data_IF_781956335678
#
_entry.id   IF_781956335678
#
_cell.length_a   1.000
_cell.length_b   1.000
_cell.length_c   1.000
_cell.angle_alpha   90.00
_cell.angle_beta   90.00
_cell.angle_gamma   90.00
#
_symmetry.space_group_name_H-M   'P 1'
#
loop_
_entity.id
_entity.type
_entity.pdbx_description
1 polymer ?
#
# COMPACT_ATOMS: atom_id res chain seq x y z
N UNK A 1 -66.82 19.98 3.59
CA UNK A 1 -67.11 20.65 2.75
C UNK A 1 -65.81 22.34 3.09
N UNK A 2 -64.76 22.31 1.64
CA UNK A 2 -64.52 23.29 1.22
C UNK A 2 -63.11 24.33 2.40
N UNK A 3 -61.85 24.37 1.69
CA UNK A 3 -61.26 25.30 2.47
C UNK A 3 -60.97 26.58 2.55
N UNK A 4 -60.34 27.33 3.49
CA UNK A 4 -59.49 28.42 3.33
C UNK A 4 -58.63 28.44 3.77
N UNK A 5 -57.57 29.10 2.85
CA UNK A 5 -56.40 29.05 2.64
C UNK A 5 -55.74 30.57 3.06
N UNK A 6 -54.47 30.55 4.43
CA UNK A 6 -53.85 32.06 4.74
C UNK A 6 -52.60 32.38 4.42
N UNK A 7 -51.77 32.40 3.72
CA UNK A 7 -50.30 32.60 3.54
C UNK A 7 -49.53 33.74 4.20
N UNK A 8 -48.84 33.46 5.08
CA UNK A 8 -47.90 34.39 5.60
C UNK A 8 -46.47 34.89 5.02
N UNK A 9 -46.49 35.96 4.68
CA UNK A 9 -45.19 36.03 3.90
C UNK A 9 -43.66 36.55 4.76
N UNK A 10 -42.57 35.83 4.51
CA UNK A 10 -41.20 36.42 4.94
C UNK A 10 -40.30 37.07 4.27
N UNK A 11 -40.15 38.14 5.35
CA UNK A 11 -39.16 38.87 4.87
C UNK A 11 -37.32 38.36 5.33
N UNK A 12 -36.47 38.33 4.03
CA UNK A 12 -35.56 37.82 4.20
C UNK A 12 -34.73 38.97 5.19
N UNK A 13 -34.32 39.13 6.28
CA UNK A 13 -33.07 40.06 7.11
C UNK A 13 -32.07 39.23 7.14
N UNK A 14 -30.88 39.80 6.26
CA UNK A 14 -29.02 38.84 6.86
C UNK A 14 -28.84 38.98 8.10
N UNK A 15 -28.52 37.88 8.88
CA UNK A 15 -27.89 38.39 10.07
C UNK A 15 -26.25 37.63 9.92
N UNK A 16 -25.56 38.80 10.28
CA UNK A 16 -23.78 38.40 10.25
C UNK A 16 -23.68 38.21 11.92
N UNK A 17 -23.27 36.42 11.43
CA UNK A 17 -22.85 36.04 12.78
C UNK A 17 -21.17 36.49 13.06
N UNK A 18 -21.05 37.21 13.65
CA UNK A 18 -19.52 37.26 14.64
C UNK A 18 -19.22 35.73 15.69
N UNK A 19 -17.95 34.87 15.56
CA UNK A 19 -17.79 34.13 16.56
C UNK A 19 -16.79 34.52 17.27
N UNK A 20 -16.76 34.96 18.49
CA UNK A 20 -16.14 35.31 19.27
C UNK A 20 -15.30 33.91 20.35
N UNK A 21 -13.61 33.87 20.34
CA UNK A 21 -13.18 32.84 20.97
C UNK A 21 -13.17 33.20 22.10
N UNK A 22 -13.69 31.96 22.92
CA UNK A 22 -13.41 31.61 24.54
C UNK A 22 -15.16 30.81 24.42
N UNK A 23 -14.95 29.77 25.02
CA UNK A 23 -15.49 29.00 26.17
C UNK A 23 -15.48 27.71 25.55
N UNK A 24 -14.70 26.83 26.38
CA UNK A 24 -15.07 25.58 25.88
C UNK A 24 -16.08 24.81 26.96
N UNK A 25 -17.15 24.40 26.14
CA UNK A 25 -18.46 23.24 26.24
C UNK A 25 -19.31 22.80 25.26
N UNK A 26 -19.23 22.72 24.46
CA UNK A 26 -20.39 22.06 23.46
C UNK A 26 -19.83 20.23 22.77
N UNK A 27 -20.23 19.07 23.61
CA UNK A 27 -20.17 18.35 22.94
C UNK A 27 -21.34 17.59 23.58
N UNK A 28 -22.38 17.78 23.04
CA UNK A 28 -23.84 16.66 23.28
C UNK A 28 -24.81 17.26 22.03
N UNK A 29 -24.97 16.09 21.08
CA UNK A 29 -26.17 15.95 20.04
C UNK A 29 -25.93 16.82 19.11
N UNK A 30 -25.50 15.94 18.05
CA UNK A 30 -25.91 15.91 16.37
C UNK A 30 -26.11 14.92 15.56
N UNK A 31 -27.10 14.83 15.63
CA UNK A 31 -27.96 13.73 14.72
C UNK A 31 -28.14 13.83 13.39
N UNK A 32 -28.14 13.42 12.09
CA UNK A 32 -27.75 13.50 11.17
C UNK A 32 -29.69 12.79 10.58
N UNK A 33 -30.24 14.00 10.52
CA UNK A 33 -31.53 14.04 9.00
C UNK A 33 -31.63 15.26 8.50
N UNK A 34 -31.27 15.55 7.76
CA UNK A 34 -31.17 16.62 6.72
C UNK A 34 -30.69 15.94 5.38
N UNK A 35 -31.46 14.91 4.61
CA UNK A 35 -31.85 15.01 3.04
C UNK A 35 -32.16 16.16 2.19
N UNK A 36 -31.42 17.13 1.32
CA UNK A 36 -32.10 17.90 0.16
C UNK A 36 -31.66 18.99 0.36
N UNK A 37 -30.45 19.41 0.05
CA UNK A 37 -30.54 20.85 -0.92
C UNK A 37 -29.53 20.38 -1.63
N UNK A 38 -29.91 20.52 -3.47
CA UNK A 38 -29.69 20.81 -4.51
C UNK A 38 -28.34 21.53 -4.67
N UNK A 39 -27.58 21.23 -6.05
CA UNK A 39 -26.59 21.94 -6.62
C UNK A 39 -26.97 23.19 -6.98
N UNK A 40 -26.25 24.79 -6.47
CA UNK A 40 -26.70 26.07 -6.39
C UNK A 40 -26.84 26.53 -5.82
N UNK A 41 -25.68 27.20 -5.06
CA UNK A 41 -25.50 28.51 -4.64
C UNK A 41 -24.21 28.53 -4.23
N UNK A 42 -23.37 29.23 -5.55
CA UNK A 42 -22.09 29.99 -4.80
C UNK A 42 -21.98 31.04 -4.22
N UNK A 43 -20.93 30.89 -2.89
CA UNK A 43 -20.66 31.83 -2.12
C UNK A 43 -19.37 32.24 -2.41
N UNK A 44 -19.70 33.59 -2.89
CA UNK A 44 -18.68 34.49 -3.07
C UNK A 44 -18.08 35.42 -2.28
N UNK A 45 -16.84 35.31 -1.28
CA UNK A 45 -16.03 36.21 -0.35
C UNK A 45 -15.27 37.05 -1.30
N UNK A 46 -15.98 38.47 -1.23
CA UNK A 46 -15.12 39.71 -1.72
C UNK A 46 -14.18 40.09 -0.89
N UNK A 47 -13.01 39.87 -1.18
CA UNK A 47 -11.76 40.35 -0.37
C UNK A 47 -11.45 42.07 -0.81
N UNK A 48 -11.54 43.15 -0.01
CA UNK A 48 -11.59 44.35 -0.79
C UNK A 48 -10.73 44.95 -0.31
N UNK A 49 -9.40 44.38 -0.35
CA UNK A 49 -7.79 44.74 -0.18
C UNK A 49 -6.80 43.77 -0.95
N UNK A 50 -6.96 43.91 -2.48
CA UNK A 50 -5.96 44.01 -3.29
C UNK A 50 -6.27 44.60 -4.64
N UNK A 51 -5.52 45.52 -5.31
CA UNK A 51 -5.56 46.41 -6.20
C UNK A 51 -5.13 45.87 -7.61
N UNK A 52 -6.38 46.78 -8.89
CA UNK A 52 -6.04 46.15 -9.95
C UNK A 52 -4.69 45.87 -10.67
N UNK A 53 -4.89 44.87 -11.20
CA UNK A 53 -4.10 44.51 -12.26
C UNK A 53 -4.35 43.94 -13.53
N UNK A 54 -4.41 45.18 -14.50
CA UNK A 54 -5.10 45.02 -15.82
C UNK A 54 -4.04 44.15 -16.57
N UNK A 55 -4.45 42.94 -17.43
CA UNK A 55 -3.96 42.27 -18.67
C UNK A 55 -5.59 42.49 -19.63
N UNK A 56 -5.05 43.47 -20.48
CA UNK A 56 -5.17 43.09 -22.16
C UNK A 56 -5.15 41.95 -22.62
N UNK A 57 -5.92 41.31 -23.66
CA UNK A 57 -5.56 41.00 -24.76
C UNK A 57 -6.57 41.50 -25.87
N UNK A 58 -5.22 42.48 -26.51
CA UNK A 58 -5.73 42.93 -28.23
C UNK A 58 -5.82 41.59 -28.75
N UNK A 59 -6.62 41.13 -29.53
CA UNK A 59 -6.84 41.49 -30.90
C UNK A 59 -8.05 40.98 -31.61
N UNK A 60 -8.54 42.21 -32.43
CA UNK A 60 -9.64 42.10 -32.99
C UNK A 60 -9.05 41.55 -34.11
N UNK A 61 -9.55 40.76 -34.81
CA UNK A 61 -9.73 40.33 -36.28
C UNK A 61 -11.50 40.08 -36.81
N UNK A 62 -11.39 41.25 -37.86
CA UNK A 62 -12.63 41.19 -38.57
C UNK A 62 -12.63 40.05 -39.54
N UNK A 63 -13.68 39.65 -39.64
CA UNK A 63 -14.68 39.22 -40.75
C UNK A 63 -13.34 38.84 -42.32
N UNK A 64 -13.82 37.76 -42.55
CA UNK A 64 -14.18 37.51 -44.32
C UNK A 64 -14.24 35.77 -44.37
N UNK A 65 -15.58 35.34 -44.70
CA UNK A 65 -15.88 34.48 -46.22
C UNK A 65 -14.93 33.11 -46.25
N UNK A 66 -15.99 31.82 -46.41
CA UNK A 66 -16.02 30.80 -47.39
C UNK A 66 -14.46 29.62 -47.56
N UNK A 67 -14.44 28.41 -47.28
CA UNK A 67 -14.01 27.31 -47.64
C UNK A 67 -13.26 26.17 -46.82
N UNK A 68 -14.21 25.08 -46.95
CA UNK A 68 -13.53 23.93 -46.90
C UNK A 68 -11.96 23.95 -46.15
N UNK A 69 -11.71 23.35 -45.10
CA UNK A 69 -10.52 22.41 -44.74
C UNK A 69 -11.08 21.87 -43.18
N UNK A 70 -11.42 20.97 -42.62
CA UNK A 70 -11.57 20.43 -40.85
C UNK A 70 -10.11 20.31 -40.42
N UNK A 71 -8.92 21.12 -40.38
CA UNK A 71 -7.47 20.74 -40.10
C UNK A 71 -7.28 20.40 -38.59
N UNK A 72 -7.37 19.44 -38.16
CA UNK A 72 -6.73 19.18 -36.63
C UNK A 72 -6.42 20.43 -35.69
N UNK A 73 -7.14 20.40 -35.03
CA UNK A 73 -6.60 21.74 -33.43
C UNK A 73 -7.16 20.70 -32.26
N UNK A 74 -6.93 19.77 -32.08
CA UNK A 74 -7.04 19.58 -30.81
C UNK A 74 -6.40 20.60 -29.92
N UNK A 75 -7.31 21.17 -28.95
CA UNK A 75 -7.10 21.75 -28.19
C UNK A 75 -6.46 20.66 -26.75
N UNK A 76 -5.34 20.80 -26.47
CA UNK A 76 -4.85 19.88 -25.34
C UNK A 76 -5.46 20.97 -24.37
N UNK A 77 -6.78 20.40 -23.97
CA UNK A 77 -7.03 21.22 -22.86
C UNK A 77 -5.97 20.76 -21.76
N UNK A 78 -5.55 21.79 -20.87
CA UNK A 78 -4.61 21.79 -19.48
C UNK A 78 -5.12 21.22 -18.64
N UNK A 79 -4.95 19.56 -18.54
CA UNK A 79 -5.07 18.66 -17.23
C UNK A 79 -5.23 19.69 -16.15
N UNK A 80 -6.65 19.62 -15.55
CA UNK A 80 -6.90 20.47 -14.21
C UNK A 80 -5.95 19.54 -13.58
N UNK A 81 -5.17 20.20 -12.76
CA UNK A 81 -4.35 19.47 -11.60
C UNK A 81 -5.30 19.43 -10.60
N UNK A 82 -5.87 17.83 -10.55
CA UNK A 82 -6.67 17.43 -9.42
C UNK A 82 -5.92 16.63 -8.29
N UNK A 83 -6.21 17.62 -6.77
CA UNK A 83 -5.55 17.08 -5.81
C UNK A 83 -6.53 16.48 -4.89
N UNK A 84 -6.89 15.04 -4.57
CA UNK A 84 -6.97 13.93 -3.67
C UNK A 84 -7.05 14.51 -2.10
N UNK A 85 -7.79 15.06 -1.08
CA UNK A 85 -7.91 14.80 -0.06
C UNK A 85 -6.20 14.02 0.96
N UNK A 86 -6.98 12.60 0.39
CA UNK A 86 -5.09 11.50 1.10
C UNK A 86 -4.20 11.83 0.77
N UNK A 87 -4.08 13.02 -0.76
CA UNK A 87 -2.68 13.41 -0.57
C UNK A 87 -2.25 14.33 -0.22
N UNK A 88 -2.87 15.35 0.58
CA UNK A 88 -2.85 16.31 1.61
C UNK A 88 -2.56 16.03 3.06
N UNK A 89 -3.19 14.97 3.53
CA UNK A 89 -2.24 14.75 4.52
C UNK A 89 -1.29 13.94 4.36
N UNK A 90 -1.16 13.02 2.94
CA UNK A 90 0.71 12.42 3.36
C UNK A 90 1.74 13.61 2.99
N UNK A 91 1.21 14.92 2.04
CA UNK A 91 1.96 15.71 1.53
C UNK A 91 2.72 16.47 3.19
N UNK A 92 1.13 16.75 3.91
CA UNK A 92 1.66 17.11 5.41
C UNK A 92 2.64 16.44 6.34
N UNK A 93 1.90 15.62 6.56
CA UNK A 93 3.23 14.53 7.48
C UNK A 93 4.21 14.26 7.00
N UNK A 94 4.52 14.82 5.49
CA UNK A 94 6.01 14.21 4.71
C UNK A 94 6.92 15.71 4.94
N UNK A 95 6.44 16.66 4.72
CA UNK A 95 6.75 17.90 5.43
C UNK A 95 6.79 18.13 6.81
N UNK A 96 6.26 17.68 7.42
CA UNK A 96 6.21 17.89 8.98
C UNK A 96 7.18 17.12 9.52
N UNK A 97 7.90 15.77 9.15
CA UNK A 97 8.55 15.04 9.09
C UNK A 97 10.43 15.14 8.89
N UNK A 98 10.10 15.85 7.72
CA UNK A 98 11.27 16.56 6.99
C UNK A 98 12.02 17.59 7.88
N UNK A 99 10.89 18.63 8.65
CA UNK A 99 11.12 19.87 9.46
C UNK A 99 12.19 19.52 10.56
N UNK A 100 11.89 18.22 10.97
CA UNK A 100 12.58 17.80 13.00
C UNK A 100 12.40 15.86 12.76
N UNK A 101 12.95 15.58 11.66
CA UNK A 101 13.25 14.29 11.91
C UNK A 101 13.15 13.48 13.46
N UNK A 102 14.66 13.95 13.85
CA UNK A 102 14.97 13.20 14.92
C UNK A 102 14.57 13.55 15.91
N UNK A 103 14.01 14.85 16.13
CA UNK A 103 13.60 15.28 17.76
C UNK A 103 11.87 15.32 17.75
N UNK A 104 10.80 16.02 17.53
CA UNK A 104 9.38 16.14 17.73
C UNK A 104 8.86 15.84 17.12
N UNK A 105 9.18 15.77 15.85
CA UNK A 105 8.34 15.32 14.47
C UNK A 105 8.55 14.00 14.36
N UNK A 106 10.08 13.42 14.01
CA UNK A 106 10.74 12.02 14.62
C UNK A 106 9.78 11.16 15.65
N UNK A 107 8.88 11.78 16.68
CA UNK A 107 8.82 10.75 17.87
C UNK A 107 7.05 11.09 17.31
N UNK A 108 6.80 11.78 16.57
CA UNK A 108 5.06 11.80 16.22
C UNK A 108 5.02 10.48 14.82
N UNK A 109 6.17 10.57 14.11
CA UNK A 109 5.90 9.46 13.34
C UNK A 109 6.39 7.99 13.71
N UNK A 110 7.67 7.86 14.80
CA UNK A 110 7.35 6.83 15.52
C UNK A 110 6.10 6.54 16.16
N UNK A 111 5.28 7.03 16.39
CA UNK A 111 4.32 6.86 17.46
C UNK A 111 2.85 6.38 17.12
N UNK A 112 3.17 6.92 15.40
CA UNK A 112 2.04 6.50 14.63
C UNK A 112 2.27 5.81 14.06
N UNK A 113 3.66 5.31 13.60
CA UNK A 113 3.93 3.76 13.33
C UNK A 113 3.68 2.56 14.60
N UNK A 114 4.06 2.61 15.82
CA UNK A 114 3.65 2.26 16.74
C UNK A 114 2.21 1.38 16.60
N UNK A 115 1.45 3.02 16.71
CA UNK A 115 0.17 2.54 17.14
C UNK A 115 -0.53 1.78 15.66
N UNK A 116 -0.06 1.91 14.45
CA UNK A 116 -1.03 1.97 13.24
C UNK A 116 -0.22 0.63 12.35
N UNK A 117 1.13 0.24 12.68
CA UNK A 117 1.83 -1.07 11.49
C UNK A 117 1.23 -2.03 12.17
N UNK A 118 0.99 -3.35 11.34
CA UNK A 118 0.23 -4.47 12.02
C UNK A 118 1.37 -5.48 10.91
N UNK A 119 1.96 -5.95 12.18
CA UNK A 119 2.98 -6.78 11.56
C UNK A 119 2.21 -8.95 11.58
N UNK A 120 3.20 -9.23 10.35
CA UNK A 120 2.98 -11.45 10.96
C UNK A 120 3.76 -11.37 12.29
N UNK A 121 2.95 -12.27 13.23
CA UNK A 121 3.61 -12.59 14.39
C UNK A 121 4.78 -13.53 14.22
N UNK A 122 5.53 -13.25 15.25
CA UNK A 122 6.69 -13.92 15.34
C UNK A 122 6.85 -15.03 15.11
N UNK A 123 5.75 -16.11 15.62
CA UNK A 123 5.67 -17.30 15.46
C UNK A 123 5.27 -18.18 14.33
N UNK A 124 5.21 -17.16 13.68
CA UNK A 124 5.03 -17.55 12.14
C UNK A 124 6.28 -17.35 11.14
N UNK A 125 7.28 -16.07 11.04
CA UNK A 125 8.01 -16.06 11.22
C UNK A 125 9.25 -17.51 11.24
N UNK A 126 9.05 -18.17 12.61
CA UNK A 126 10.16 -19.06 13.11
C UNK A 126 9.83 -20.21 12.63
N UNK A 127 8.12 -20.35 12.03
CA UNK A 127 8.08 -21.48 11.41
C UNK A 127 8.51 -21.65 9.60
N UNK A 128 8.22 -20.07 9.05
CA UNK A 128 7.89 -20.44 8.09
C UNK A 128 8.62 -18.25 7.28
N UNK A 129 9.61 -18.11 6.85
CA UNK A 129 10.12 -16.97 7.17
C UNK A 129 10.24 -16.30 5.56
N UNK A 130 9.53 -17.14 4.69
CA UNK A 130 9.44 -16.26 3.56
C UNK A 130 8.05 -17.51 3.28
N UNK A 131 6.83 -16.46 2.98
CA UNK A 131 5.32 -17.38 2.80
C UNK A 131 5.38 -17.66 1.35
N UNK A 132 5.87 -16.45 0.56
CA UNK A 132 5.55 -16.70 -1.10
C UNK A 132 6.93 -17.10 -1.49
N UNK A 133 7.64 -18.11 -1.45
CA UNK A 133 9.48 -18.06 -2.26
C UNK A 133 9.14 -17.93 -3.97
N UNK A 134 8.23 -18.80 -4.23
CA UNK A 134 7.81 -18.58 -5.96
C UNK A 134 7.29 -17.70 -6.77
N UNK A 135 6.66 -16.61 -5.82
CA UNK A 135 6.40 -15.42 -6.24
C UNK A 135 7.65 -14.13 -6.84
N UNK A 136 7.64 -13.55 -7.58
CA UNK A 136 8.54 -12.41 -7.87
C UNK A 136 7.43 -11.11 -7.85
N UNK A 137 7.71 -9.96 -7.60
CA UNK A 137 7.22 -8.38 -7.76
C UNK A 137 7.84 -7.71 -9.22
N UNK A 138 6.66 -8.14 -10.24
CA UNK A 138 6.87 -7.63 -11.81
C UNK A 138 5.60 -6.44 -11.95
N UNK A 139 6.09 -5.44 -12.03
CA UNK A 139 4.87 -4.02 -12.24
C UNK A 139 5.21 -4.08 -14.07
N UNK A 140 5.90 -4.64 -14.62
CA UNK A 140 5.83 -4.68 -16.16
C UNK A 140 4.67 -6.12 -16.64
N UNK A 141 4.05 -6.78 -15.58
CA UNK A 141 3.43 -8.38 -15.92
C UNK A 141 2.16 -7.86 -16.33
N UNK A 142 1.48 -6.20 -15.40
CA UNK A 142 0.00 -5.74 -16.42
C UNK A 142 0.41 -5.64 -17.46
N UNK A 143 -0.92 -6.12 -18.66
CA UNK A 143 -0.96 -5.37 -20.05
C UNK A 143 -1.53 -4.40 -20.01
N UNK A 144 -1.19 -3.41 -21.19
CA UNK A 144 -1.30 -2.12 -21.61
C UNK A 144 -1.16 -1.78 -23.10
N UNK A 145 -1.38 -0.58 -23.36
CA UNK A 145 -1.33 -0.26 -25.41
C UNK A 145 -0.63 -1.00 -25.77
N UNK A 146 -1.76 -2.04 -26.43
CA UNK A 146 -0.98 -2.94 -27.08
C UNK A 146 -0.10 -4.60 -26.86
N UNK A 147 0.47 -4.51 -25.21
CA UNK A 147 0.99 -5.52 -24.76
C UNK A 147 0.02 -6.30 -23.87
N UNK A 148 -0.02 -8.13 -24.11
CA UNK A 148 -0.62 -9.30 -23.29
C UNK A 148 -0.17 -8.73 -21.82
N UNK A 149 -1.31 -9.10 -21.45
CA UNK A 149 -1.20 -9.47 -19.84
C UNK A 149 -0.76 -10.75 -19.19
N UNK A 150 0.25 -10.37 -18.82
CA UNK A 150 1.23 -11.76 -17.71
C UNK A 150 0.96 -11.56 -16.40
N UNK A 151 0.18 -10.98 -16.07
CA UNK A 151 0.03 -11.35 -14.71
C UNK A 151 -0.03 -12.76 -14.25
N UNK A 152 0.62 -12.98 -13.35
CA UNK A 152 0.48 -14.71 -12.89
C UNK A 152 0.62 -15.75 -13.62
N UNK A 153 1.53 -14.94 -14.71
CA UNK A 153 2.28 -15.78 -16.15
C UNK A 153 3.73 -16.33 -14.78
N UNK A 154 4.33 -17.70 -15.65
CA UNK A 154 6.00 -17.67 -15.06
C UNK A 154 6.36 -16.02 -16.07
N UNK A 155 7.52 -15.99 -14.95
CA UNK A 155 8.80 -15.24 -15.72
C UNK A 155 9.72 -16.47 -16.37
N UNK A 156 10.52 -15.78 -17.24
CA UNK A 156 11.83 -16.68 -17.54
C UNK A 156 12.81 -17.82 -16.46
N UNK A 157 12.42 -17.41 -15.06
CA UNK A 157 13.34 -17.96 -14.35
C UNK A 157 12.22 -19.07 -13.72
N UNK A 158 11.10 -19.07 -13.85
CA UNK A 158 9.80 -20.18 -13.85
C UNK A 158 9.06 -19.41 -12.49
N UNK A 159 9.40 -17.83 -11.77
CA UNK A 159 8.80 -17.58 -10.94
C UNK A 159 7.38 -16.89 -11.34
N UNK A 160 6.68 -17.14 -10.46
CA UNK A 160 5.11 -16.47 -10.57
C UNK A 160 5.30 -14.74 -10.62
N UNK A 161 5.03 -14.16 -11.59
CA UNK A 161 5.21 -12.54 -11.94
C UNK A 161 3.30 -12.22 -11.10
N UNK A 162 3.82 -11.46 -9.97
CA UNK A 162 2.84 -10.71 -9.35
C UNK A 162 3.07 -8.96 -9.32
N UNK A 163 1.79 -8.27 -9.23
CA UNK A 163 2.32 -6.70 -9.20
C UNK A 163 2.09 -6.31 -7.75
N UNK A 164 2.25 -7.48 -6.82
CA UNK A 164 2.18 -7.20 -5.25
C UNK A 164 0.99 -7.15 -4.95
N UNK A 165 -0.43 -7.98 -5.30
CA UNK A 165 -1.11 -8.57 -5.19
C UNK A 165 -1.66 -9.76 -4.20
N UNK A 166 -0.64 -10.49 -4.55
CA UNK A 166 -1.16 -11.61 -3.71
C UNK A 166 -0.30 -11.17 -2.24
N UNK A 167 0.75 -10.86 -2.70
CA UNK A 167 1.42 -10.28 -0.79
C UNK A 167 -0.03 -9.36 0.16
N UNK A 168 -0.42 -8.24 -0.53
CA UNK A 168 -1.43 -7.66 -0.46
C UNK A 168 -2.88 -8.65 0.47
N UNK A 169 -2.78 -9.75 0.01
CA UNK A 169 -3.73 -10.22 -0.11
C UNK A 169 -3.93 -11.68 1.37
N UNK A 170 -2.37 -11.73 1.89
CA UNK A 170 -1.71 -12.49 2.27
C UNK A 170 -3.00 -12.46 3.79
N UNK A 171 -2.51 -11.50 4.58
CA UNK A 171 -3.57 -11.53 5.83
C UNK A 171 -4.65 -10.81 5.99
N UNK A 172 -5.14 -10.93 4.54
CA UNK A 172 -6.97 -10.24 4.29
C UNK A 172 -8.26 -10.98 5.29
N UNK A 173 -7.45 -12.20 5.26
CA UNK A 173 -8.43 -13.08 6.05
C UNK A 173 -8.49 -13.36 8.03
N UNK A 174 -7.28 -12.79 8.42
CA UNK A 174 -6.93 -12.57 9.97
C UNK A 174 -7.02 -11.70 10.32
N UNK A 175 -7.61 -12.17 12.05
CA UNK A 175 -8.18 -11.15 12.71
C UNK A 175 -6.94 -10.58 13.59
N UNK A 176 -6.70 -8.87 13.94
CA UNK A 176 -5.48 -8.40 14.61
C UNK A 176 -5.47 -8.48 15.89
N UNK A 177 -4.61 -9.33 16.77
CA UNK A 177 -4.82 -8.57 18.39
C UNK A 177 -3.38 -7.40 17.77
N UNK A 178 -4.26 -6.19 18.99
CA UNK A 178 -3.35 -4.96 19.35
C UNK A 178 -4.24 -4.88 20.97
N UNK A 179 -3.75 -5.32 21.33
CA UNK A 179 -3.93 -5.16 23.12
C UNK A 179 -4.15 -3.52 23.18
N UNK A 180 -3.61 -2.52 22.96
CA UNK A 180 -3.08 -1.18 22.72
C UNK A 180 -4.15 -0.47 22.26
N UNK A 181 -4.74 -0.85 21.36
CA UNK A 181 -5.36 -0.50 19.90
C UNK A 181 -6.75 -0.78 20.18
N UNK A 182 -7.72 -0.46 20.78
CA UNK A 182 -9.22 -0.80 20.82
C UNK A 182 -9.59 -1.10 19.49
N UNK A 183 -9.61 -0.07 18.63
CA UNK A 183 -9.84 -0.08 16.82
C UNK A 183 -9.33 -0.83 16.19
N UNK A 184 -8.62 -1.27 16.53
CA UNK A 184 -7.70 -2.35 15.52
C UNK A 184 -7.60 -4.22 16.37
N UNK A 185 -7.76 -4.13 17.73
CA UNK A 185 -8.42 -5.21 18.33
C UNK A 185 -9.12 -6.31 18.30
N UNK A 186 -9.33 -7.29 17.68
CA UNK A 186 -10.10 -8.39 17.25
C UNK A 186 -11.09 -8.31 15.79
N UNK A 187 -10.45 -7.12 15.14
CA UNK A 187 -10.63 -6.83 14.28
C UNK A 187 -10.28 -7.61 12.38
N UNK A 188 -10.31 -6.97 11.14
CA UNK A 188 -10.14 -7.11 9.99
C UNK A 188 -9.59 -6.29 9.26
N UNK A 189 -8.17 -6.71 8.84
CA UNK A 189 -7.91 -5.54 7.99
C UNK A 189 -8.78 -4.75 6.53
N UNK A 190 -9.03 -3.55 6.79
CA UNK A 190 -10.14 -2.77 5.73
C UNK A 190 -9.17 -2.83 4.22
N UNK A 191 -9.81 -1.98 3.38
CA UNK A 191 -8.86 -1.79 2.22
C UNK A 191 -7.91 -1.00 2.01
N UNK A 192 -7.99 0.04 3.10
CA UNK A 192 -7.32 0.86 3.06
C UNK A 192 -6.26 1.12 3.30
N UNK A 193 -5.71 -0.26 4.14
CA UNK A 193 -4.29 -1.11 4.72
C UNK A 193 -3.13 -1.29 3.16
N UNK A 194 -2.01 -0.89 3.11
CA UNK A 194 -1.43 -1.26 2.19
C UNK A 194 0.07 -2.07 2.62
N UNK A 195 0.22 -2.88 1.89
CA UNK A 195 1.43 -4.08 2.63
C UNK A 195 2.65 -3.13 1.63
N UNK A 196 3.70 -2.83 2.77
CA UNK A 196 4.54 -2.37 2.44
C UNK A 196 5.63 -3.09 2.78
N UNK A 197 6.97 -2.75 1.72
CA UNK A 197 8.11 -3.24 1.92
C UNK A 197 8.86 -2.85 2.92
N UNK A 198 9.20 -3.15 4.66
CA UNK A 198 10.37 -2.03 4.86
C UNK A 198 11.49 -2.27 4.19
N UNK A 199 12.56 -2.74 3.86
CA UNK A 199 13.65 -2.60 3.41
C UNK A 199 13.08 -2.34 1.53
N UNK A 200 13.55 -1.30 0.87
CA UNK A 200 13.82 -0.71 -0.78
C UNK A 200 14.95 -1.97 -1.58
N UNK A 201 15.68 -0.96 -0.53
CA UNK A 201 16.97 -1.28 -1.35
C UNK A 201 18.10 -2.79 -0.85
N UNK A 202 19.08 -3.34 -1.55
CA UNK A 202 19.44 -4.49 -0.87
C UNK A 202 21.04 -4.15 -0.72
N UNK A 203 21.61 -5.22 0.38
CA UNK A 203 22.90 -4.47 0.84
C UNK A 203 23.75 -4.84 -0.42
N UNK A 204 23.83 -5.52 -1.02
CA UNK A 204 24.74 -5.90 -2.66
C UNK A 204 24.61 -4.66 -3.61
N UNK A 205 23.31 -3.93 -3.08
CA UNK A 205 22.91 -2.90 -4.25
C UNK A 205 22.21 -3.30 -5.38
N UNK A 206 22.02 -4.90 -5.58
CA UNK A 206 21.45 -5.41 -6.93
C UNK A 206 19.48 -4.72 -6.92
N UNK A 207 18.83 -5.72 -7.38
CA UNK A 207 17.53 -5.22 -7.59
C UNK A 207 16.98 -4.97 -6.01
N UNK A 208 15.67 -4.33 -6.36
CA UNK A 208 14.78 -3.74 -5.33
C UNK A 208 14.29 -5.21 -3.93
N UNK A 209 14.49 -5.26 -2.98
CA UNK A 209 14.58 -6.02 -2.61
C UNK A 209 13.17 -6.84 -2.54
N UNK A 210 11.68 -6.17 -2.88
CA UNK A 210 10.70 -6.67 -2.48
C UNK A 210 10.48 -7.70 -4.33
N UNK A 211 11.23 -7.19 -5.82
CA UNK A 211 11.79 -7.72 -6.86
C UNK A 211 12.72 -9.07 -5.96
N UNK A 212 13.20 -9.22 -5.42
CA UNK A 212 13.80 -10.63 -4.66
C UNK A 212 13.24 -11.51 -4.28
N UNK A 213 12.79 -13.04 -4.71
CA UNK A 213 12.25 -13.90 -4.51
C UNK A 213 12.00 -13.96 -2.97
N UNK A 214 13.61 -14.23 -2.68
CA UNK A 214 13.35 -14.46 -1.10
C UNK A 214 13.22 -13.23 -0.39
N UNK A 215 12.77 -12.09 -0.43
CA UNK A 215 12.79 -11.06 0.15
C UNK A 215 10.89 -10.21 -0.18
N UNK A 216 10.65 -10.70 -1.53
CA UNK A 216 9.26 -9.95 -2.02
C UNK A 216 8.60 -10.95 -1.09
N UNK A 217 8.12 -11.80 -0.29
CA UNK A 217 7.62 -12.31 0.90
C UNK A 217 8.47 -12.96 2.16
N UNK A 218 9.35 -12.05 2.53
CA UNK A 218 9.58 -12.44 3.90
C UNK A 218 9.58 -11.88 4.87
N UNK A 219 8.98 -12.08 5.93
CA UNK A 219 8.08 -11.76 7.00
C UNK A 219 8.60 -10.69 7.71
N UNK A 220 10.13 -10.31 8.39
CA UNK A 220 10.78 -9.11 8.31
C UNK A 220 10.67 -8.18 7.37
N UNK A 221 10.35 -8.17 5.76
CA UNK A 221 10.45 -7.29 5.11
C UNK A 221 9.14 -6.86 4.62
N UNK A 222 8.13 -7.34 4.98
CA UNK A 222 6.43 -6.98 5.00
C UNK A 222 5.77 -6.42 6.33
N UNK A 223 5.40 -5.36 6.21
CA UNK A 223 4.09 -4.38 7.16
C UNK A 223 2.90 -4.09 6.51
N UNK A 224 1.67 -3.71 7.52
CA UNK A 224 0.64 -3.29 6.83
C UNK A 224 0.58 -1.86 7.49
N UNK A 225 0.25 -1.32 6.75
CA UNK A 225 0.20 0.56 7.23
C UNK A 225 -0.87 1.44 6.76
N UNK A 226 -1.94 2.10 7.11
CA UNK A 226 -2.70 2.92 6.61
C UNK A 226 -2.01 3.72 5.20
N UNK A 227 -3.08 3.49 4.23
CA UNK A 227 -2.72 4.08 2.84
C UNK A 227 -1.73 5.55 2.81
N UNK A 228 -2.50 6.80 4.14
CA UNK A 228 -1.33 7.64 3.99
C UNK A 228 0.02 7.65 4.65
N UNK A 229 0.27 6.45 5.60
CA UNK A 229 1.31 6.52 5.83
C UNK A 229 2.27 5.88 4.73
N UNK A 230 1.85 4.29 4.10
CA UNK A 230 2.69 3.99 3.01
C UNK A 230 3.19 4.63 1.99
N UNK A 231 2.79 6.00 1.20
CA UNK A 231 3.70 6.49 0.65
C UNK A 231 4.84 7.62 1.26
N UNK A 232 4.65 7.61 2.65
CA UNK A 232 6.19 7.80 3.32
C UNK A 232 7.35 6.59 3.93
N UNK A 233 6.37 5.32 3.39
CA UNK A 233 7.69 4.16 3.48
C UNK A 233 8.40 4.29 2.33
N UNK A 234 7.88 4.24 1.25
CA UNK A 234 8.76 4.44 -0.29
C UNK A 234 10.05 5.41 0.28
N UNK A 235 9.88 6.65 0.76
CA UNK A 235 11.09 7.57 1.25
C UNK A 235 12.25 7.06 1.77
N UNK A 236 13.37 6.92 0.96
CA UNK A 236 14.50 6.42 1.23
C UNK A 236 14.98 7.08 2.69
N UNK A 237 15.57 6.73 3.66
CA UNK A 237 16.57 6.66 4.58
C UNK A 237 15.65 7.46 5.47
N UNK A 238 14.14 8.30 5.29
CA UNK A 238 13.30 8.91 5.94
C UNK A 238 12.82 8.31 7.55
N UNK A 239 12.71 9.02 8.50
CA UNK A 239 12.17 8.34 9.47
C UNK A 239 11.26 7.51 9.64
N UNK A 240 9.94 7.49 8.75
CA UNK A 240 9.31 6.60 8.61
C UNK A 240 9.84 5.29 8.46
N UNK A 241 10.76 5.10 7.06
CA UNK A 241 11.39 3.97 6.57
C UNK A 241 12.03 3.02 8.09
N UNK A 242 12.90 4.05 8.37
CA UNK A 242 13.72 3.92 9.43
C UNK A 242 13.48 3.35 10.94
N UNK A 243 12.34 3.69 11.18
CA UNK A 243 11.43 3.18 12.31
C UNK A 243 10.97 2.13 11.81
N UNK A 244 10.20 1.88 10.61
CA UNK A 244 9.96 0.36 10.30
C UNK A 244 11.30 -0.50 10.26
N UNK A 245 12.34 -0.31 9.64
CA UNK A 245 13.24 -1.30 9.65
C UNK A 245 13.71 -1.78 11.18
N UNK A 246 14.04 -0.45 11.96
CA UNK A 246 14.11 -0.98 13.18
C UNK A 246 13.21 -1.86 14.09
N UNK A 247 12.04 -1.52 14.27
CA UNK A 247 10.81 -2.20 14.31
C UNK A 247 10.95 -3.85 14.29
N UNK A 248 11.16 -3.77 12.77
CA UNK A 248 11.29 -5.27 12.25
C UNK A 248 12.37 -6.09 12.69
N UNK A 249 14.02 -5.24 13.03
CA UNK A 249 14.67 -6.11 13.34
C UNK A 249 14.82 -6.15 15.51
N UNK A 250 13.82 -5.13 15.99
CA UNK A 250 13.21 -5.66 17.23
C UNK A 250 12.49 -7.34 17.42
N UNK A 251 11.68 -7.25 16.03
CA UNK A 251 10.81 -8.10 16.14
C UNK A 251 11.65 -9.51 16.01
N UNK A 252 12.11 -9.86 15.15
CA UNK A 252 12.63 -11.22 14.39
C UNK A 252 14.04 -11.59 14.01
N UNK A 253 15.05 -10.33 14.08
CA UNK A 253 16.43 -10.41 14.04
C UNK A 253 17.20 -11.46 14.49
N UNK A 254 16.65 -11.45 16.08
CA UNK A 254 17.42 -12.93 17.25
C UNK A 254 16.26 -13.22 17.73
N UNK A 255 15.39 -13.93 16.54
CA UNK A 255 14.41 -14.94 16.62
C UNK A 255 14.65 -15.75 16.46
N UNK A 256 14.80 -17.41 16.96
CA UNK A 256 15.07 -18.74 16.71
C UNK A 256 14.19 -19.05 15.72
N UNK A 257 14.67 -19.58 14.48
CA UNK A 257 14.22 -20.06 13.46
C UNK A 257 14.40 -21.37 13.42
N UNK A 258 13.34 -22.31 13.47
CA UNK A 258 13.38 -23.74 12.93
C UNK A 258 14.21 -24.19 12.17
N UNK A 259 15.03 -25.33 12.65
CA UNK A 259 16.62 -25.74 12.03
C UNK A 259 16.40 -25.65 10.37
N UNK A 260 15.07 -26.25 9.71
CA UNK A 260 14.81 -26.80 9.00
C UNK A 260 15.23 -25.27 7.75
N UNK A 261 14.80 -23.90 8.54
CA UNK A 261 14.71 -22.40 7.47
C UNK A 261 15.70 -21.94 7.97
N UNK A 262 16.46 -22.08 9.46
CA UNK A 262 17.34 -21.08 9.46
C UNK A 262 18.42 -20.76 8.55
N UNK A 263 18.75 -21.40 7.79
CA UNK A 263 19.71 -21.36 6.33
C UNK A 263 18.85 -19.82 5.66
N UNK A 264 17.84 -20.27 5.32
CA UNK A 264 16.60 -19.19 4.07
C UNK A 264 16.71 -18.10 5.03
N UNK A 265 16.34 -18.20 6.75
CA UNK A 265 16.32 -16.65 7.44
C UNK A 265 17.70 -15.76 7.25
N UNK A 266 18.73 -16.32 7.28
CA UNK A 266 19.96 -15.80 7.23
C UNK A 266 20.38 -15.47 6.38
N UNK A 267 19.93 -16.02 5.38
CA UNK A 267 20.49 -15.99 3.89
C UNK A 267 19.55 -14.84 3.50
N UNK A 268 18.29 -14.38 3.98
CA UNK A 268 17.54 -13.43 3.54
C UNK A 268 17.97 -11.98 4.69
N UNK A 269 17.96 -11.81 5.22
CA UNK A 269 18.43 -11.18 6.02
C UNK A 269 20.11 -10.62 5.89
N UNK A 270 21.03 -11.52 5.25
CA UNK A 270 22.59 -10.69 5.03
C UNK A 270 21.86 -10.33 3.52
N UNK A 271 21.46 -10.51 2.89
CA UNK A 271 20.34 -9.37 1.33
C UNK A 271 20.13 -7.72 1.93
N UNK A 272 19.45 -7.89 3.16
CA UNK A 272 19.05 -6.82 3.58
C UNK A 272 20.22 -5.84 4.63
N UNK A 273 20.58 -4.34 4.19
CA UNK A 273 21.24 -3.27 4.63
C UNK A 273 20.87 -3.41 6.25
N UNK A 274 21.67 -3.65 7.38
CA UNK A 274 21.41 -3.67 8.90
C UNK A 274 21.24 -2.12 8.74
N UNK A 275 19.85 -2.08 10.16
CA UNK A 275 19.19 -1.08 10.37
C UNK A 275 20.22 0.11 11.09
N UNK A 276 20.13 1.22 11.23
CA UNK A 276 20.47 1.94 12.08
C UNK A 276 19.25 2.94 13.52
N UNK A 277 19.72 1.46 14.08
CA UNK A 277 18.73 1.54 15.70
C UNK A 277 18.85 3.11 16.36
N UNK A 278 19.60 3.46 16.25
CA UNK A 278 19.66 4.76 17.06
C UNK A 278 18.68 5.68 17.11
N UNK A 279 17.84 5.93 15.92
CA UNK A 279 16.62 6.15 15.41
C UNK A 279 15.13 5.76 16.04
N UNK A 280 15.54 4.73 16.62
CA UNK A 280 14.29 4.01 17.75
C UNK A 280 13.74 4.49 18.61
N UNK A 281 14.47 5.72 19.67
CA UNK A 281 14.16 6.07 20.25
C UNK A 281 13.72 5.11 21.49
N UNK A 282 12.27 5.49 22.20
CA UNK A 282 11.94 4.88 23.16
C UNK A 282 10.61 3.84 22.64
N UNK A 283 10.46 3.73 21.13
CA UNK A 283 9.61 2.30 20.57
C UNK A 283 10.00 0.99 21.59
N UNK A 284 10.69 0.81 21.83
CA UNK A 284 11.09 -0.29 22.67
C UNK A 284 10.31 -0.86 23.27
N UNK A 285 9.32 0.00 24.73
CA UNK A 285 8.35 -0.43 25.05
C UNK A 285 7.07 -0.60 24.45
N UNK A 286 6.51 -0.75 23.29
CA UNK A 286 5.43 -0.53 23.00
C UNK A 286 4.94 -2.03 22.40
N UNK A 287 3.24 -2.21 22.97
CA UNK A 287 2.60 -2.89 22.80
C UNK A 287 2.25 -3.33 21.32
N UNK A 288 3.04 -3.90 20.59
CA UNK A 288 2.77 -4.17 18.89
C UNK A 288 1.20 -5.22 18.66
N UNK A 289 1.19 -4.26 16.84
CA UNK A 289 0.13 -5.01 16.60
C UNK A 289 0.21 -5.93 15.57
N UNK A 290 -0.49 -7.35 15.62
CA UNK A 290 -0.01 -8.41 14.63
C UNK A 290 -1.48 -9.33 14.27
N UNK A 291 -0.97 -9.82 13.22
CA UNK A 291 -2.17 -10.93 12.97
C UNK A 291 -2.25 -11.89 13.55
N UNK A 292 -3.12 -12.98 13.63
CA UNK A 292 -3.63 -14.04 14.19
C UNK A 292 -3.35 -14.36 13.38
N UNK A 293 -2.59 -15.51 13.33
CA UNK A 293 -2.50 -16.65 12.04
C UNK A 293 -2.92 -17.60 12.43
N UNK A 294 -3.80 -18.59 11.12
CA UNK A 294 -4.19 -20.28 12.03
C UNK A 294 -3.60 -21.20 11.23
N UNK A 295 -3.42 -22.44 12.03
CA UNK A 295 -2.51 -23.61 11.08
C UNK A 295 -3.08 -23.53 9.61
N UNK A 296 -4.16 -23.70 9.49
CA UNK A 296 -4.93 -23.73 8.42
C UNK A 296 -4.05 -22.64 7.08
N UNK A 297 -3.85 -21.52 7.47
CA UNK A 297 -3.41 -20.39 6.71
C UNK A 297 -1.95 -20.63 6.25
N UNK A 298 -1.06 -20.85 7.14
CA UNK A 298 0.83 -21.71 7.58
C UNK A 298 0.71 -23.10 5.79
N UNK A 299 -0.76 -24.12 6.94
CA UNK A 299 -0.76 -25.51 5.88
C UNK A 299 -0.54 -25.09 4.09
N UNK A 300 -1.86 -23.81 4.21
CA UNK A 300 -1.74 -23.40 2.80
C UNK A 300 -1.12 -22.62 2.11
N UNK A 301 -0.19 -21.68 2.57
CA UNK A 301 1.39 -22.17 2.28
C UNK A 301 2.47 -22.83 2.23
N UNK A 302 2.44 -23.99 2.96
CA UNK A 302 3.37 -24.72 2.28
C UNK A 302 2.81 -25.98 1.12
N UNK A 303 1.68 -25.68 1.04
CA UNK A 303 0.66 -26.52 0.02
C UNK A 303 1.18 -25.83 -1.36
N UNK A 304 0.94 -24.96 -1.55
CA UNK A 304 1.11 -23.83 -2.74
C UNK A 304 2.06 -23.53 -2.82
N UNK A 305 3.89 -23.72 -2.06
CA UNK A 305 5.42 -24.16 -2.23
C UNK A 305 5.33 -25.50 -2.62
N UNK A 306 4.51 -26.61 -2.09
CA UNK A 306 4.65 -28.18 -2.65
C UNK A 306 4.29 -28.21 -4.37
N UNK A 307 3.03 -27.43 -4.16
CA UNK A 307 2.19 -27.47 -5.88
C UNK A 307 3.23 -27.39 -6.87
N UNK A 308 3.77 -25.98 -6.66
CA UNK A 308 4.32 -25.23 -7.58
C UNK A 308 6.14 -26.09 -7.70
N UNK A 309 6.50 -26.81 -6.41
CA UNK A 309 7.62 -27.81 -6.69
C UNK A 309 6.83 -29.20 -7.63
N UNK A 310 6.10 -29.36 -6.95
CA UNK A 310 5.52 -30.65 -8.11
C UNK A 310 5.23 -30.36 -9.29
N UNK A 311 4.84 -29.64 -9.63
CA UNK A 311 4.57 -28.94 -11.20
C UNK A 311 6.08 -28.57 -11.92
N UNK A 312 6.94 -27.87 -11.48
CA UNK A 312 8.19 -28.04 -12.06
C UNK A 312 8.91 -29.26 -12.20
N UNK A 313 8.97 -30.21 -11.17
CA UNK A 313 9.22 -31.70 -11.53
C UNK A 313 8.34 -32.23 -12.63
N UNK A 314 7.09 -32.05 -13.02
CA UNK A 314 6.33 -32.65 -13.86
C UNK A 314 6.55 -32.37 -15.03
N UNK A 315 7.07 -30.54 -15.39
CA UNK A 315 7.02 -30.17 -16.61
C UNK A 315 8.75 -30.95 -16.78
N UNK A 316 9.59 -30.82 -16.00
CA UNK A 316 11.05 -31.17 -15.98
C UNK A 316 11.31 -33.23 -16.49
N UNK A 317 10.29 -33.31 -16.37
CA UNK A 317 10.05 -34.83 -16.90
C UNK A 317 8.76 -34.97 -18.23
N UNK A 318 8.66 -34.03 -18.74
CA UNK A 318 8.03 -33.92 -19.80
C UNK A 318 6.26 -34.02 -20.18
N UNK A 319 5.52 -33.43 -18.40
CA UNK A 319 4.66 -33.71 -18.35
C UNK A 319 4.02 -32.28 -18.32
N UNK A 320 2.64 -31.96 -18.67
CA UNK A 320 2.42 -30.83 -18.79
C UNK A 320 1.59 -31.20 -17.43
N UNK A 321 1.36 -30.01 -16.77
CA UNK A 321 0.63 -30.04 -15.11
C UNK A 321 -0.94 -30.07 -15.74
N UNK A 322 -2.04 -31.36 -15.24
CA UNK A 322 -3.15 -31.13 -15.88
C UNK A 322 -3.82 -30.46 -14.63
N UNK A 323 -3.53 -30.15 -13.76
CA UNK A 323 -4.13 -29.39 -12.69
C UNK A 323 -3.70 -28.21 -12.16
N UNK A 324 -5.00 -27.14 -11.91
CA UNK A 324 -3.98 -25.44 -11.69
C UNK A 324 -3.16 -25.65 -10.34
N UNK A 325 -1.99 -24.87 -10.58
CA UNK A 325 -0.82 -24.87 -9.76
C UNK A 325 -1.57 -24.00 -8.89
N UNK A 326 -0.83 -22.23 -9.12
CA UNK A 326 -1.63 -20.98 -8.73
C UNK A 326 -3.03 -20.22 -9.31
N UNK A 327 -2.39 -20.31 -10.34
CA UNK A 327 -3.67 -19.74 -11.67
C UNK A 327 -3.56 -20.70 -13.24
N UNK A 328 -4.00 -20.48 -13.67
CA UNK A 328 -4.45 -21.30 -15.13
C UNK A 328 -3.22 -20.63 -15.96
N UNK A 329 -2.91 -18.97 -16.18
CA UNK A 329 -1.56 -18.46 -16.82
C UNK A 329 -0.45 -19.00 -16.20
N UNK A 330 -0.12 -19.22 -15.11
CA UNK A 330 0.78 -20.23 -14.49
C UNK A 330 0.68 -21.61 -14.97
N UNK A 331 0.09 -22.17 -14.84
CA UNK A 331 0.05 -23.74 -15.07
C UNK A 331 0.23 -23.51 -16.76
N UNK A 332 -0.55 -23.30 -17.35
CA UNK A 332 0.03 -22.87 -18.78
C UNK A 332 1.17 -22.83 -19.39
N UNK A 333 2.04 -21.82 -18.58
CA UNK A 333 3.05 -21.15 -19.20
C UNK A 333 4.18 -21.93 -18.84
N UNK A 334 4.42 -22.58 -17.47
CA UNK A 334 5.13 -23.83 -16.82
C UNK A 334 5.83 -24.41 -18.01
N UNK A 335 5.35 -24.84 -19.34
CA UNK A 335 5.85 -26.11 -19.54
C UNK A 335 6.68 -24.98 -20.56
N UNK A 336 6.74 -23.58 -20.75
CA UNK A 336 7.89 -23.09 -21.78
C UNK A 336 8.39 -22.82 -21.00
N UNK A 337 9.01 -22.47 -19.64
CA UNK A 337 10.30 -22.27 -18.98
C UNK A 337 11.09 -23.03 -19.36
N UNK A 338 12.26 -22.47 -19.86
CA UNK A 338 13.83 -23.22 -19.71
C UNK A 338 13.92 -24.20 -18.93
N UNK A 339 14.12 -25.72 -18.91
CA UNK A 339 14.98 -26.61 -18.06
C UNK A 339 15.32 -26.13 -17.17
N UNK A 340 16.61 -26.03 -17.47
CA UNK A 340 17.75 -25.38 -16.65
C UNK A 340 17.22 -24.42 -15.10
N UNK A 341 16.57 -23.33 -15.83
CA UNK A 341 15.55 -22.65 -14.82
C UNK A 341 14.69 -23.19 -13.68
N UNK A 342 14.13 -24.05 -14.52
CA UNK A 342 12.79 -24.88 -13.67
C UNK A 342 13.49 -26.11 -12.64
N UNK A 343 15.09 -26.21 -13.01
CA UNK A 343 15.62 -27.26 -12.34
C UNK A 343 16.55 -26.13 -11.09
N UNK A 344 16.68 -24.70 -11.16
CA UNK A 344 16.60 -24.40 -10.07
C UNK A 344 15.95 -23.60 -9.35
N UNK A 345 14.80 -23.20 -9.81
CA UNK A 345 13.62 -22.83 -9.40
C UNK A 345 12.97 -24.07 -8.20
N UNK A 346 13.19 -25.38 -8.70
CA UNK A 346 12.40 -26.54 -7.66
C UNK A 346 14.05 -26.82 -6.70
N UNK A 347 14.97 -26.20 -6.94
CA UNK A 347 15.96 -26.88 -6.04
C UNK A 347 15.89 -25.63 -5.00
N UNK A 348 15.24 -24.39 -5.61
CA UNK A 348 15.40 -23.02 -4.03
C UNK A 348 14.17 -23.68 -3.42
N UNK A 349 12.57 -24.06 -4.14
CA UNK A 349 11.94 -24.39 -3.74
C UNK A 349 11.80 -25.73 -2.53
N UNK A 350 13.13 -26.33 -2.55
CA UNK A 350 13.12 -27.35 -1.75
C UNK A 350 13.55 -27.12 -0.24
N UNK A 351 14.11 -25.94 -0.46
CA UNK A 351 14.88 -25.24 1.54
C UNK A 351 13.40 -25.08 1.95
N UNK A 352 12.11 -24.53 1.63
CA UNK A 352 10.80 -24.93 2.33
C UNK A 352 10.01 -25.93 2.50
N UNK A 353 11.14 -26.99 2.92
CA UNK A 353 9.92 -28.03 3.73
C UNK A 353 8.89 -28.05 4.71
N UNK A 354 8.33 -28.50 4.79
CA UNK A 354 7.53 -28.63 6.07
C UNK A 354 8.69 -29.87 6.70
N UNK A 355 9.47 -29.33 8.24
CA UNK A 355 9.84 -30.07 9.25
C UNK A 355 8.91 -31.35 9.52
#
# INVERSE_FOLDING_TARGET
MSRRTVLPTVSTRCSTVTIDRNDGSFLRDWNPRLSGIGPGTGLRLQDPSQGTLSIYPHTCCTSVARGESACKGGVVAANHKVIHGDDLIYRFLRDLFANDPDRRFGAVARSLIAATAIWFPVNLYSTLPVLAPFVVRDTSARGGRGKPDEWSSPDSRGYLRDDNSMIKGLPRSLDIRAPAQPHLNGRRMGTEFVAAHVWRVTADGGPLASRRPLLNSFVPNLVWVPSQIAKLTDLERQVVQRTLQGMSWLLYHDVDVHSSMADVAKEAWALLPPPDLAYMGDVTSVDWNFFIHTDRFLTTRFQRIDLVRAAATEVLQGITPSTKVISTRYTEGLPGVDHDALRDLRRFLNRFSRA
#
